data_IF_805122165022
#
_entry.id   IF_805122165022
#
_cell.length_a   1.000
_cell.length_b   1.000
_cell.length_c   1.000
_cell.angle_alpha   90.00
_cell.angle_beta   90.00
_cell.angle_gamma   90.00
#
_symmetry.space_group_name_H-M   'P 1'
#
loop_
_entity.id
_entity.type
_entity.pdbx_description
1 polymer ?
#
# COMPACT_ATOMS: atom_id res chain seq x y z
N UNK A 1 10.70 -10.86 -4.60
CA UNK A 1 9.20 -11.56 -3.97
C UNK A 1 8.29 -10.79 -4.40
N UNK A 2 7.75 -11.22 -5.67
CA UNK A 2 6.53 -10.53 -5.84
C UNK A 2 5.00 -10.98 -5.42
N UNK A 3 4.24 -10.49 -4.60
CA UNK A 3 2.97 -11.07 -3.73
C UNK A 3 1.93 -10.47 -4.07
N UNK A 4 1.14 -11.08 -4.58
CA UNK A 4 -0.45 -10.89 -4.67
C UNK A 4 -1.38 -11.36 -3.98
N UNK A 5 -1.99 -10.40 -3.69
CA UNK A 5 -2.89 -10.34 -2.56
C UNK A 5 -4.44 -10.60 -3.39
N UNK A 6 -4.99 -12.10 -2.90
CA UNK A 6 -6.28 -12.19 -3.30
C UNK A 6 -7.20 -11.20 -2.00
N UNK A 7 -8.38 -11.08 -2.50
CA UNK A 7 -9.47 -10.44 -1.53
C UNK A 7 -10.06 -11.14 -0.41
N UNK A 8 -9.91 -10.39 0.62
CA UNK A 8 -10.70 -10.98 1.95
C UNK A 8 -9.83 -10.35 3.16
N UNK A 9 -8.22 -10.89 3.47
CA UNK A 9 -7.62 -10.18 4.71
C UNK A 9 -6.55 -10.04 4.28
N UNK A 10 -6.25 -8.77 5.22
CA UNK A 10 -4.96 -8.35 4.71
C UNK A 10 -3.78 -9.19 5.32
N UNK A 11 -2.44 -9.08 4.51
CA UNK A 11 -1.26 -9.73 4.95
C UNK A 11 -0.83 -9.06 6.19
N UNK A 12 -0.55 -9.63 7.24
CA UNK A 12 0.47 -9.40 8.15
C UNK A 12 1.64 -9.71 8.10
N UNK A 13 1.69 -8.77 7.29
CA UNK A 13 3.55 -8.18 6.44
C UNK A 13 4.85 -8.50 7.27
N UNK A 14 4.56 -7.80 9.14
CA UNK A 14 5.49 -8.06 10.00
C UNK A 14 5.78 -9.49 10.42
N UNK A 15 4.69 -10.17 10.29
CA UNK A 15 4.78 -11.72 10.82
C UNK A 15 5.35 -12.28 9.97
N UNK A 16 4.77 -12.47 8.41
CA UNK A 16 5.65 -13.28 7.36
C UNK A 16 6.44 -12.93 7.26
N UNK A 17 7.63 -11.60 7.44
CA UNK A 17 9.02 -11.61 7.78
C UNK A 17 9.04 -12.40 9.00
N UNK A 18 8.86 -12.03 10.24
CA UNK A 18 9.18 -12.97 11.10
C UNK A 18 9.36 -14.33 10.98
N UNK A 19 8.18 -14.88 10.30
CA UNK A 19 8.67 -16.48 9.57
C UNK A 19 9.77 -17.00 8.90
N UNK A 20 9.74 -16.06 8.03
CA UNK A 20 10.70 -16.21 7.01
C UNK A 20 12.64 -16.38 7.83
N UNK A 21 12.45 -15.15 8.84
CA UNK A 21 13.46 -15.24 9.57
C UNK A 21 13.73 -15.75 10.52
N UNK A 22 12.65 -16.94 11.03
CA UNK A 22 12.74 -18.25 11.92
C UNK A 22 13.34 -19.37 10.72
N UNK A 23 12.71 -19.11 9.84
CA UNK A 23 13.38 -20.23 8.75
C UNK A 23 14.44 -20.25 8.12
N UNK A 24 15.35 -19.36 9.11
CA UNK A 24 16.77 -19.56 8.16
C UNK A 24 16.84 -18.03 7.16
N UNK A 25 16.39 -17.67 6.87
CA UNK A 25 16.09 -16.79 5.62
C UNK A 25 16.32 -15.21 6.52
N UNK A 26 17.20 -14.22 5.36
CA UNK A 26 17.45 -13.16 5.41
C UNK A 26 16.22 -11.89 4.89
N UNK A 27 14.86 -11.60 5.66
CA UNK A 27 13.92 -10.97 4.80
C UNK A 27 14.85 -9.33 4.59
N UNK A 28 14.34 -9.20 3.37
CA UNK A 28 14.55 -8.03 3.43
C UNK A 28 13.61 -6.80 2.45
N UNK A 29 13.18 -6.13 3.53
CA UNK A 29 11.50 -5.82 3.75
C UNK A 29 11.06 -4.52 3.03
N UNK A 30 12.63 -3.88 2.30
CA UNK A 30 12.77 -2.31 1.41
C UNK A 30 12.41 -3.38 -0.10
N UNK A 31 12.02 -4.99 -0.16
CA UNK A 31 12.06 -5.42 -1.15
C UNK A 31 10.09 -6.04 -0.92
N UNK A 32 9.50 -5.91 0.12
CA UNK A 32 8.16 -5.95 -0.46
C UNK A 32 7.13 -5.06 -1.07
N UNK A 33 7.33 -5.58 -2.69
CA UNK A 33 6.07 -4.88 -3.37
C UNK A 33 4.49 -5.00 -2.84
N UNK A 34 3.71 -4.49 -3.01
CA UNK A 34 2.40 -4.59 -2.76
C UNK A 34 1.44 -3.64 -4.04
N UNK A 35 0.54 -4.22 -4.78
CA UNK A 35 -0.27 -4.01 -5.64
C UNK A 35 -2.00 -3.73 -4.74
N UNK A 36 -2.48 -2.99 -4.54
CA UNK A 36 -3.63 -2.88 -4.03
C UNK A 36 -4.57 -2.15 -4.32
N UNK A 37 -5.80 -2.69 -4.71
CA UNK A 37 -7.14 -1.88 -4.92
C UNK A 37 -7.94 -0.70 -3.53
N UNK A 38 -8.23 0.34 -4.15
CA UNK A 38 -9.10 0.94 -2.98
C UNK A 38 -9.41 2.42 -3.33
N UNK A 39 -10.24 2.91 -2.85
CA UNK A 39 -10.70 4.19 -2.64
C UNK A 39 -9.83 5.36 -2.61
N UNK A 40 -9.03 6.29 -2.94
CA UNK A 40 -8.36 7.97 -2.54
C UNK A 40 -9.07 8.37 -1.96
N UNK A 41 -8.70 8.79 -0.68
CA UNK A 41 -8.64 10.06 0.23
C UNK A 41 -7.79 11.11 0.83
N UNK A 42 -7.70 11.92 0.55
CA UNK A 42 -7.03 12.94 1.52
C UNK A 42 -7.04 13.10 2.70
N UNK A 43 -6.80 12.92 3.58
CA UNK A 43 -6.34 13.28 4.42
C UNK A 43 -5.54 14.14 5.42
N UNK A 44 -5.95 15.09 6.57
CA UNK A 44 -4.64 16.44 7.02
C UNK A 44 -3.95 16.32 6.09
N UNK A 45 -2.65 16.03 5.93
CA UNK A 45 -1.56 16.05 5.33
C UNK A 45 -0.90 15.20 4.19
N UNK A 46 -1.69 14.29 4.16
CA UNK A 46 -1.42 12.98 3.19
C UNK A 46 -2.46 12.76 2.52
N UNK A 47 -2.23 11.43 1.68
CA UNK A 47 -3.25 10.46 1.12
C UNK A 47 -3.30 9.31 1.69
N UNK A 48 -4.41 8.66 1.81
CA UNK A 48 -4.72 7.76 2.03
C UNK A 48 -5.55 6.36 1.56
N UNK A 49 -5.23 5.17 0.97
CA UNK A 49 -6.28 4.65 0.61
C UNK A 49 -6.95 3.79 1.19
N UNK A 50 -8.41 4.08 1.11
CA UNK A 50 -9.34 2.61 1.56
C UNK A 50 -9.09 1.64 0.97
N UNK A 51 -8.93 0.28 1.90
CA UNK A 51 -8.28 -0.96 0.61
C UNK A 51 -9.81 -1.27 0.46
N UNK A 52 -10.48 -1.86 -0.51
CA UNK A 52 -11.57 -2.39 -1.10
C UNK A 52 -11.48 -3.91 -0.84
N UNK A 53 -12.77 -4.61 -0.51
CA UNK A 53 -13.04 -5.78 -0.66
C UNK A 53 -12.08 -6.64 0.27
N UNK A 54 -11.84 -5.87 1.85
CA UNK A 54 -11.42 -6.65 3.07
C UNK A 54 -12.60 -6.30 4.01
N UNK A 55 -12.74 -8.05 5.00
CA UNK A 55 -13.75 -8.59 5.59
C UNK A 55 -13.77 -7.64 6.61
N UNK A 56 -12.70 -6.71 7.32
CA UNK A 56 -12.50 -6.06 8.00
C UNK A 56 -11.78 -4.42 7.42
N UNK A 57 -12.60 -3.20 7.82
CA UNK A 57 -11.85 -2.07 7.00
C UNK A 57 -10.39 -1.81 7.35
N UNK A 58 -9.65 -1.10 6.00
CA UNK A 58 -8.10 -1.35 6.45
C UNK A 58 -7.46 -0.22 5.66
N UNK A 59 -7.33 1.31 6.49
CA UNK A 59 -6.61 2.10 6.02
C UNK A 59 -4.97 2.04 5.14
N UNK A 60 -4.58 2.61 4.32
CA UNK A 60 -3.15 2.32 3.56
C UNK A 60 -2.76 4.01 3.87
N UNK A 61 -1.45 4.17 4.41
CA UNK A 61 -1.21 5.84 4.27
C UNK A 61 -0.05 5.77 2.83
N UNK A 62 -0.50 6.84 1.66
CA UNK A 62 0.18 6.57 0.74
C UNK A 62 1.48 7.57 0.98
N UNK A 63 2.73 7.33 0.91
CA UNK A 63 3.83 7.33 0.62
C UNK A 63 4.34 8.32 -0.59
N UNK A 64 3.69 9.56 -1.01
CA UNK A 64 4.44 10.28 -1.77
C UNK A 64 5.81 10.95 -2.12
N UNK A 65 6.70 10.15 -3.40
CA UNK A 65 7.71 11.30 -3.55
C UNK A 65 7.40 12.56 -3.95
N UNK A 66 7.64 13.84 -3.21
CA UNK A 66 7.62 15.12 -3.31
C UNK A 66 8.08 15.63 -4.71
N UNK A 67 9.05 14.98 -5.47
CA UNK A 67 9.69 15.32 -6.53
C UNK A 67 9.08 14.95 -7.56
N UNK A 68 8.42 13.78 -7.36
CA UNK A 68 7.75 12.47 -8.58
C UNK A 68 6.32 13.71 -9.08
N UNK A 69 6.44 14.78 -9.84
CA UNK A 69 5.57 15.50 -9.68
C UNK A 69 4.17 14.90 -10.42
N UNK A 70 4.91 13.90 -11.62
CA UNK A 70 3.95 12.85 -12.47
C UNK A 70 3.02 11.80 -11.22
N UNK A 71 3.29 11.06 -10.25
CA UNK A 71 2.49 10.68 -9.40
C UNK A 71 1.74 11.47 -8.46
N UNK A 72 2.63 12.57 -8.13
CA UNK A 72 1.80 13.56 -7.21
C UNK A 72 0.64 14.67 -8.23
N UNK A 73 0.36 14.78 -9.13
CA UNK A 73 -0.68 15.05 -10.06
C UNK A 73 -1.72 14.35 -10.10
N UNK A 74 -1.57 12.60 -10.19
CA UNK A 74 -2.07 11.28 -10.90
C UNK A 74 -2.87 11.45 -9.67
N UNK A 75 -2.40 11.13 -8.40
CA UNK A 75 -3.17 11.07 -7.07
C UNK A 75 -4.39 11.88 -6.87
N UNK A 76 -3.84 13.59 -7.34
CA UNK A 76 -4.80 14.65 -6.60
C UNK A 76 -5.53 14.44 -7.79
N UNK A 77 -5.54 13.91 -9.08
CA UNK A 77 -6.67 13.87 -10.03
C UNK A 77 -7.80 12.58 -9.67
N UNK A 78 -7.31 11.82 -8.70
CA UNK A 78 -8.11 10.76 -8.46
C UNK A 78 -8.45 10.65 -6.93
N UNK A 79 -8.58 11.99 -6.34
CA UNK A 79 -8.96 12.16 -5.26
C UNK A 79 -10.54 11.56 -5.27
N UNK A 80 -11.08 10.77 -3.86
CA UNK A 80 -12.71 9.78 -3.98
C UNK A 80 -13.04 9.01 -5.26
N UNK A 81 -11.71 8.68 -6.10
CA UNK A 81 -11.77 7.26 -7.18
C UNK A 81 -11.11 6.22 -6.78
N UNK A 82 -12.27 4.93 -7.14
CA UNK A 82 -11.18 3.65 -6.74
C UNK A 82 -10.03 3.73 -8.23
N UNK A 83 -9.19 3.18 -7.62
CA UNK A 83 -7.77 3.53 -8.22
C UNK A 83 -6.77 2.04 -7.72
N UNK A 84 -6.32 1.59 -8.66
CA UNK A 84 -4.96 0.66 -8.10
C UNK A 84 -3.45 1.30 -8.00
N UNK A 85 -2.91 1.24 -6.46
CA UNK A 85 -1.84 1.16 -6.21
C UNK A 85 -0.75 0.42 -6.41
N UNK A 86 0.27 0.49 -6.83
CA UNK A 86 1.83 -0.17 -6.98
C UNK A 86 2.82 0.78 -6.06
N UNK A 87 3.15 -0.19 -4.87
CA UNK A 87 4.35 0.75 -4.38
C UNK A 87 5.04 -0.23 -3.07
N UNK A 88 6.10 0.00 -3.00
CA UNK A 88 6.55 -0.70 -1.79
C UNK A 88 6.04 -0.66 -0.20
N UNK A 89 5.70 -1.71 0.65
CA UNK A 89 5.39 -1.66 1.76
C UNK A 89 6.29 -1.09 3.14
N UNK A 90 6.57 -0.14 3.78
CA UNK A 90 7.26 0.48 4.47
C UNK A 90 6.48 0.20 6.21
N UNK A 91 7.20 -0.24 7.38
CA UNK A 91 7.29 -0.61 8.41
C UNK A 91 7.00 0.55 8.81
N UNK A 92 5.77 1.57 9.42
CA UNK A 92 6.07 2.81 10.47
C UNK A 92 6.88 2.72 11.57
N UNK A 93 7.54 3.41 11.71
CA UNK A 93 8.02 4.06 13.00
C UNK A 93 7.52 4.36 14.10
N UNK A 94 7.05 3.44 14.90
CA UNK A 94 6.08 3.94 16.17
C UNK A 94 4.07 3.46 15.93
N UNK A 95 4.20 2.26 16.86
CA UNK A 95 2.78 2.27 17.94
C UNK A 95 1.27 2.41 17.38
N UNK A 96 1.05 2.80 16.31
CA UNK A 96 -0.24 2.86 16.13
C UNK A 96 -0.52 1.11 15.72
N UNK A 97 -1.24 0.39 16.27
CA UNK A 97 -1.04 -0.95 15.23
C UNK A 97 -1.89 -1.37 14.25
N UNK A 98 -2.37 -0.52 13.95
CA UNK A 98 -3.32 -1.14 12.22
C UNK A 98 -3.57 -0.25 11.10
N UNK A 99 -1.96 0.83 11.19
CA UNK A 99 -1.48 1.61 10.12
C UNK A 99 -0.41 0.98 9.29
N UNK A 100 -0.54 0.98 7.92
CA UNK A 100 0.57 0.27 7.28
C UNK A 100 0.77 1.52 5.79
N UNK A 101 1.84 1.43 5.37
CA UNK A 101 2.36 2.46 4.49
C UNK A 101 2.28 1.69 3.42
N UNK A 102 2.41 2.82 2.20
CA UNK A 102 2.93 2.30 0.64
C UNK A 102 3.74 3.09 0.22
N UNK A 103 5.15 3.10 0.04
CA UNK A 103 5.95 4.00 -0.63
C UNK A 103 5.44 3.88 -2.50
N UNK A 104 4.15 4.57 -2.84
CA UNK A 104 3.39 4.82 -3.96
C UNK A 104 5.28 4.47 -5.44
N UNK A 105 4.80 3.69 -6.16
CA UNK A 105 5.07 3.77 -7.32
C UNK A 105 4.72 4.15 -8.63
N UNK A 106 3.56 3.61 -8.86
CA UNK A 106 2.57 3.67 -9.75
C UNK A 106 1.34 3.97 -9.24
N UNK A 107 0.11 5.00 -9.46
CA UNK A 107 -1.16 4.94 -9.63
C UNK A 107 -2.24 4.62 -10.81
N UNK A 108 -2.89 3.69 -11.20
CA UNK A 108 -3.90 3.44 -11.97
C UNK A 108 -4.86 3.97 -11.43
N UNK A 109 -6.07 4.26 -12.55
CA UNK A 109 -7.30 4.26 -12.11
C UNK A 109 -8.07 3.29 -12.35
N UNK A 110 -8.97 2.84 -12.25
CA UNK A 110 -9.86 1.84 -12.49
C UNK A 110 -10.73 1.74 -13.68
N UNK A 111 -9.74 1.06 -14.54
CA UNK A 111 -10.21 1.36 -16.24
C UNK A 111 -9.14 1.04 -17.33
N UNK A 112 -9.71 -0.51 -17.06
CA UNK A 112 -9.03 -1.74 -18.42
C UNK A 112 -7.44 -2.00 -17.35
N UNK A 113 -7.61 -2.88 -16.60
CA UNK A 113 -6.64 -4.39 -16.82
C UNK A 113 -6.69 -4.48 -18.35
N UNK A 114 -5.06 -4.50 -18.63
CA UNK A 114 -5.14 -5.38 -19.95
C UNK A 114 -4.44 -6.58 -19.99
#
# INVERSE_FOLDING_TARGET
>A
MDVEFKPGVWPDVPRMLQVIKAAGYTPVPKDVRLTVSGTLHKKDDGWILEVDNLKQPMTLILIVDKNDSQTTNAIQQQEDKPVVVEGFWQARAKADNNSTTIRVMALNSQGTAK
#
